data_IF_250263768314
#
_entry.id   IF_250263768314
#
_cell.length_a   1.000
_cell.length_b   1.000
_cell.length_c   1.000
_cell.angle_alpha   90.00
_cell.angle_beta   90.00
_cell.angle_gamma   90.00
#
_symmetry.space_group_name_H-M   'P 1'
#
loop_
_entity.id
_entity.type
_entity.pdbx_description
1 polymer ?
#
# COMPACT_ATOMS: atom_id res chain seq x y z
N UNK A 1 -12.06 28.37 -5.79
CA UNK A 1 -12.14 26.47 -5.23
C UNK A 1 -11.29 26.46 -4.30
N UNK A 2 -11.21 25.87 -3.53
CA UNK A 2 -10.27 25.06 -2.51
C UNK A 2 -9.77 23.96 -3.52
N UNK A 3 -8.41 24.03 -3.62
CA UNK A 3 -7.27 23.10 -4.41
C UNK A 3 -7.26 21.73 -3.82
N UNK A 4 -7.91 21.52 -2.94
CA UNK A 4 -8.18 20.19 -2.47
C UNK A 4 -6.65 19.74 -1.75
N UNK A 5 -6.42 18.52 -0.88
CA UNK A 5 -4.93 18.39 0.12
C UNK A 5 -5.04 16.94 0.14
N UNK A 6 -3.49 16.76 0.01
CA UNK A 6 -2.81 15.49 -0.16
C UNK A 6 -2.54 15.04 1.24
N UNK A 7 -3.28 13.85 1.93
CA UNK A 7 -2.48 13.47 3.11
C UNK A 7 -2.13 12.18 3.16
N UNK A 8 -0.49 12.29 3.90
CA UNK A 8 -0.60 10.75 4.68
C UNK A 8 -0.58 10.40 5.39
N UNK A 9 -1.35 9.50 5.56
CA UNK A 9 -1.43 9.22 7.14
C UNK A 9 -0.23 7.85 7.32
N UNK A 10 -0.37 7.75 8.50
CA UNK A 10 0.69 6.72 9.31
C UNK A 10 -1.22 5.40 9.92
N UNK A 11 0.05 4.18 9.90
CA UNK A 11 -1.02 3.09 10.34
C UNK A 11 -1.89 3.34 11.82
N UNK A 12 -1.21 4.12 12.61
CA UNK A 12 -2.50 4.89 13.73
C UNK A 12 -3.50 5.97 13.26
N UNK A 13 -3.38 6.08 11.85
CA UNK A 13 -4.77 7.47 11.46
C UNK A 13 -3.99 8.57 11.54
N UNK A 14 -3.19 8.87 11.89
CA UNK A 14 -2.70 10.20 12.38
C UNK A 14 -1.80 10.72 10.81
N UNK A 15 -1.48 12.22 10.65
CA UNK A 15 -0.73 12.48 10.07
C UNK A 15 0.22 12.47 9.83
N UNK A 16 1.08 12.16 8.68
CA UNK A 16 2.60 11.84 8.59
C UNK A 16 3.29 13.08 8.13
N UNK A 17 3.78 14.04 9.48
CA UNK A 17 4.47 15.18 9.42
C UNK A 17 5.37 15.31 8.73
N UNK A 18 5.76 14.67 9.22
CA UNK A 18 7.82 14.14 9.28
C UNK A 18 7.53 13.41 7.67
N UNK A 19 8.24 13.44 6.63
CA UNK A 19 8.32 13.09 5.13
C UNK A 19 10.03 12.47 5.05
N UNK A 20 10.85 12.69 6.28
CA UNK A 20 11.90 12.41 6.00
C UNK A 20 12.17 10.44 5.88
N UNK A 21 13.39 10.51 4.77
CA UNK A 21 13.52 8.71 4.67
C UNK A 21 13.73 7.96 6.07
N UNK A 22 13.75 8.24 7.10
CA UNK A 22 14.18 7.78 8.17
C UNK A 22 12.63 7.44 8.73
N UNK A 23 12.05 8.62 8.68
CA UNK A 23 10.48 8.15 9.29
C UNK A 23 9.46 7.67 8.38
N UNK A 24 9.76 7.46 7.16
CA UNK A 24 8.96 6.68 6.02
C UNK A 24 9.43 5.62 6.38
N UNK A 25 11.56 5.06 6.04
CA UNK A 25 11.42 3.78 6.49
C UNK A 25 10.79 2.44 7.40
N UNK A 26 10.76 3.90 8.75
CA UNK A 26 10.39 3.17 9.88
C UNK A 26 8.94 2.35 9.64
N UNK A 27 8.19 3.19 9.23
CA UNK A 27 6.70 2.96 9.04
C UNK A 27 6.53 1.18 7.84
N UNK A 28 7.32 1.96 6.67
CA UNK A 28 7.45 1.30 5.32
C UNK A 28 7.92 -0.30 6.31
N UNK A 29 8.38 -0.66 7.24
CA UNK A 29 9.11 -1.63 7.11
C UNK A 29 7.71 -3.13 7.96
N UNK A 30 6.34 -2.28 8.21
CA UNK A 30 5.21 -2.90 8.39
C UNK A 30 3.89 -3.19 7.33
N UNK A 31 4.50 -2.79 6.17
CA UNK A 31 3.20 -2.69 5.13
C UNK A 31 2.80 -3.93 5.32
N UNK A 32 1.23 -3.83 4.61
CA UNK A 32 0.57 -5.00 4.81
C UNK A 32 -0.66 -4.27 3.84
N UNK A 33 -1.70 -5.61 3.25
CA UNK A 33 -2.45 -4.92 1.88
C UNK A 33 -3.44 -3.31 2.50
N UNK A 34 -3.91 -2.64 3.49
CA UNK A 34 -3.85 -1.89 4.44
C UNK A 34 -3.56 -0.67 4.10
N UNK A 35 -1.98 -0.74 3.99
CA UNK A 35 -1.11 0.37 3.44
C UNK A 35 -1.48 0.68 1.81
N UNK A 36 -2.31 0.39 1.03
CA UNK A 36 -2.36 0.51 -0.25
C UNK A 36 -4.17 1.21 -0.68
N UNK A 37 -4.16 1.56 0.77
CA UNK A 37 -5.66 2.05 0.61
C UNK A 37 -5.53 3.72 0.69
N UNK A 38 -6.74 4.51 -0.39
CA UNK A 38 -6.89 5.87 -0.38
C UNK A 38 -8.27 5.92 -0.13
N UNK A 39 -7.82 7.00 0.90
CA UNK A 39 -9.53 7.71 1.02
C UNK A 39 -9.69 9.15 0.14
N UNK A 40 -10.81 9.02 -0.64
CA UNK A 40 -11.18 10.16 -1.59
C UNK A 40 -12.27 10.84 -0.81
N UNK A 41 -12.36 12.64 -0.30
CA UNK A 41 -13.49 13.05 0.25
C UNK A 41 -13.66 14.10 -0.53
N UNK A 42 -14.92 14.41 -1.20
CA UNK A 42 -15.63 15.20 -2.07
C UNK A 42 -15.72 16.60 -0.84
N UNK A 43 -14.80 17.69 -1.00
CA UNK A 43 -15.36 19.03 0.01
C UNK A 43 -16.55 19.57 0.12
N UNK A 44 -16.82 19.68 -1.40
CA UNK A 44 -17.97 20.45 -1.17
C UNK A 44 -19.47 19.47 -0.86
N UNK A 45 -19.31 18.37 -0.56
CA UNK A 45 -20.28 17.29 0.13
C UNK A 45 -20.14 16.59 1.78
N UNK A 46 -18.91 16.33 1.53
CA UNK A 46 -18.15 15.69 2.73
C UNK A 46 -18.40 14.19 2.20
N UNK A 47 -19.02 13.83 1.10
CA UNK A 47 -19.24 12.49 0.76
C UNK A 47 -17.17 11.79 0.97
N UNK A 48 -17.96 10.32 1.12
CA UNK A 48 -15.73 9.92 1.08
C UNK A 48 -15.84 8.45 0.27
N UNK A 49 -14.87 8.01 -0.50
CA UNK A 49 -14.81 7.24 -1.27
C UNK A 49 -13.62 6.15 -0.50
N UNK A 50 -13.63 4.81 -0.04
CA UNK A 50 -12.72 3.95 0.26
C UNK A 50 -12.32 3.03 -1.17
N UNK A 51 -11.03 3.15 -1.60
CA UNK A 51 -10.12 2.78 -2.62
C UNK A 51 -8.98 1.96 -2.53
N UNK A 52 -9.35 0.34 -2.55
CA UNK A 52 -8.32 -0.02 -1.64
C UNK A 52 -7.75 -1.32 -2.64
N UNK A 53 -6.21 -1.55 -2.64
CA UNK A 53 -6.08 -3.24 -3.60
C UNK A 53 -6.84 -4.26 -2.55
N UNK A 54 -7.81 -5.11 -4.10
CA UNK A 54 -8.13 -6.35 -3.10
C UNK A 54 -7.00 -7.41 -3.31
N UNK A 55 -7.10 -8.41 -1.80
CA UNK A 55 -6.27 -9.33 -1.13
C UNK A 55 -5.60 -10.22 -2.62
N UNK A 56 -6.53 -10.56 -3.55
CA UNK A 56 -6.12 -11.39 -4.68
C UNK A 56 -4.75 -10.17 -5.62
N UNK A 57 -5.07 -9.24 -5.55
CA UNK A 57 -3.59 -8.14 -6.00
C UNK A 57 -2.48 -8.71 -5.76
N UNK A 58 -2.22 -8.98 -4.46
CA UNK A 58 -0.93 -9.13 -4.27
C UNK A 58 -0.96 -10.97 -4.16
N UNK A 59 0.64 -11.25 -4.78
CA UNK A 59 1.02 -12.69 -5.06
C UNK A 59 1.17 -13.06 -3.71
N UNK A 60 1.26 -14.61 -3.29
CA UNK A 60 1.05 -15.29 -2.41
C UNK A 60 2.44 -14.90 -1.41
N UNK A 61 2.52 -14.64 -0.38
CA UNK A 61 3.39 -14.84 0.93
C UNK A 61 4.44 -13.48 0.31
N UNK A 62 3.80 -12.20 -0.65
CA UNK A 62 4.38 -11.14 -0.89
C UNK A 62 4.73 -10.45 0.98
N UNK A 63 3.73 -10.12 1.56
CA UNK A 63 4.34 -9.51 3.00
C UNK A 63 4.88 -10.33 3.47
N UNK A 64 4.88 -11.35 3.92
CA UNK A 64 6.05 -12.20 4.52
C UNK A 64 7.04 -12.62 3.78
N UNK A 65 7.87 -12.42 3.17
CA UNK A 65 8.68 -12.29 2.23
C UNK A 65 9.37 -10.76 2.14
N UNK A 66 8.46 -9.74 1.96
CA UNK A 66 9.15 -8.45 1.72
C UNK A 66 9.30 -7.92 3.84
N UNK A 67 8.26 -8.57 4.29
CA UNK A 67 9.24 -8.23 5.86
C UNK A 67 10.54 -9.25 6.27
N UNK A 68 10.52 -9.76 5.62
CA UNK A 68 11.31 -11.04 6.24
C UNK A 68 13.07 -10.53 5.30
N UNK A 69 12.98 -10.03 4.21
CA UNK A 69 13.93 -9.57 3.22
C UNK A 69 14.37 -8.36 4.26
N UNK A 70 12.94 -7.43 4.29
CA UNK A 70 13.49 -6.14 4.99
C UNK A 70 14.03 -5.98 6.29
N UNK A 71 13.68 -7.33 7.06
CA UNK A 71 14.23 -6.94 8.87
C UNK A 71 14.87 -8.02 9.04
N UNK A 72 14.80 -9.36 9.02
CA UNK A 72 15.54 -10.76 9.05
C UNK A 72 16.97 -10.78 8.42
N UNK A 73 18.06 -10.45 9.01
CA UNK A 73 19.24 -10.48 8.77
C UNK A 73 19.77 -11.97 8.13
N UNK A 74 19.09 -13.25 8.58
CA UNK A 74 19.32 -14.59 7.99
C UNK A 74 18.40 -14.72 6.90
N UNK A 75 18.49 -13.45 6.19
CA UNK A 75 17.52 -13.83 4.87
C UNK A 75 18.17 -14.44 3.81
N UNK A 76 17.85 -15.69 2.94
CA UNK A 76 18.80 -16.10 2.26
C UNK A 76 18.33 -15.59 0.41
N UNK A 77 19.54 -15.92 -0.33
CA UNK A 77 19.64 -15.33 -1.73
C UNK A 77 18.55 -15.89 -2.25
N UNK A 78 18.05 -16.98 -2.17
CA UNK A 78 16.77 -17.75 -2.63
C UNK A 78 15.73 -16.52 -2.61
N UNK A 79 15.08 -16.66 -0.93
CA UNK A 79 14.07 -15.56 -0.45
C UNK A 79 14.22 -14.54 -0.58
N UNK A 80 15.52 -13.53 -1.37
CA UNK A 80 15.73 -12.63 -1.79
C UNK A 80 15.11 -12.45 -3.47
N UNK A 81 15.42 -13.27 -3.98
CA UNK A 81 14.97 -13.93 -5.62
C UNK A 81 13.67 -13.61 -5.44
N UNK A 82 13.09 -14.82 -4.85
CA UNK A 82 12.08 -15.24 -4.57
C UNK A 82 10.50 -13.92 -3.99
N UNK A 83 11.23 -12.82 -3.45
CA UNK A 83 10.66 -11.44 -2.98
C UNK A 83 10.62 -10.48 -4.33
N UNK A 84 11.69 -11.00 -5.01
CA UNK A 84 12.36 -9.43 -6.27
C UNK A 84 10.86 -10.61 -7.28
N UNK A 85 11.00 -11.73 -7.46
CA UNK A 85 10.17 -11.88 -8.34
C UNK A 85 8.80 -11.57 -8.49
N UNK A 86 8.25 -11.56 -7.15
CA UNK A 86 6.76 -11.60 -6.55
C UNK A 86 6.31 -9.90 -6.59
N UNK A 87 7.95 -9.26 -6.12
CA UNK A 87 7.62 -7.84 -6.51
C UNK A 87 7.02 -7.48 -7.84
N UNK A 88 8.25 -7.76 -8.74
CA UNK A 88 7.81 -7.94 -10.21
C UNK A 88 6.56 -8.32 -10.77
N UNK A 89 6.02 -9.47 -10.75
CA UNK A 89 4.42 -10.25 -10.69
C UNK A 89 3.51 -8.81 -10.17
N UNK A 90 3.50 -8.52 -8.98
CA UNK A 90 2.81 -7.46 -8.41
C UNK A 90 2.66 -6.22 -8.90
N UNK A 91 3.53 -5.45 -9.57
CA UNK A 91 3.75 -4.74 -10.51
C UNK A 91 3.32 -4.45 -11.71
N UNK A 92 3.84 -5.65 -12.63
CA UNK A 92 3.60 -6.24 -14.07
C UNK A 92 1.17 -6.69 -13.49
N UNK A 93 0.92 -6.59 -12.65
CA UNK A 93 -0.31 -7.08 -12.43
C UNK A 93 -1.08 -5.53 -12.50
N UNK A 94 -0.38 -4.81 -11.18
CA UNK A 94 -0.68 -3.15 -11.47
C UNK A 94 -0.92 -2.57 -12.94
N UNK A 95 -0.59 -3.03 -13.72
CA UNK A 95 -0.18 -2.79 -15.27
C UNK A 95 -1.02 -2.66 -15.93
N UNK A 96 -1.47 -3.99 -16.21
CA UNK A 96 -1.93 -5.48 -17.23
C UNK A 96 -3.24 -5.52 -16.65
N UNK A 97 -3.79 -5.50 -15.10
CA UNK A 97 -4.88 -5.87 -14.82
C UNK A 97 -5.68 -4.63 -14.70
N UNK A 98 -7.24 -5.19 -15.17
CA UNK A 98 -8.28 -4.09 -15.41
C UNK A 98 -8.64 -3.69 -13.99
N UNK A 99 -8.84 -2.50 -13.33
CA UNK A 99 -9.02 -1.70 -12.47
C UNK A 99 -9.93 -2.53 -11.49
N UNK A 100 -11.11 -3.23 -11.86
CA UNK A 100 -12.43 -3.47 -11.29
C UNK A 100 -11.84 -5.01 -11.09
N UNK A 101 -11.21 -5.33 -11.48
CA UNK A 101 -10.53 -6.97 -11.00
C UNK A 101 -9.11 -5.97 -9.47
N UNK A 102 -8.34 -5.42 -9.99
CA UNK A 102 -7.31 -4.71 -8.59
C UNK A 102 -8.04 -4.10 -7.27
N UNK A 103 -8.83 -3.13 -7.71
CA UNK A 103 -9.32 -2.42 -6.66
C UNK A 103 -11.07 -2.79 -5.83
N UNK A 104 -11.17 -2.80 -4.95
CA UNK A 104 -12.78 -2.60 -4.17
C UNK A 104 -12.57 -0.87 -3.73
N UNK A 105 -13.97 -0.63 -4.07
CA UNK A 105 -14.28 0.73 -3.53
C UNK A 105 -15.39 0.43 -2.60
N UNK A 106 -15.44 1.31 -1.18
CA UNK A 106 -16.65 1.36 -0.49
C UNK A 106 -16.18 2.70 -0.21
N UNK A 107 -17.78 2.89 0.05
CA UNK A 107 -18.74 4.43 -0.26
C UNK A 107 -19.13 4.17 1.47
N UNK A 108 -18.64 5.80 1.97
CA UNK A 108 -19.27 5.85 2.97
C UNK A 108 -20.36 6.81 3.21
N UNK A 109 -21.63 6.45 3.71
CA UNK A 109 -22.70 6.99 3.40
C UNK A 109 -22.78 8.58 4.58
#
# INVERSE_FOLDING_TARGET
>A
ASAGRFILKKPDGTELTDTSHEARSKIAKNRNADSYRIVITRISTGESATVSLKNEAFPDRFFTLFKKVKTDPSVTREEVAAFNAAKTTFRDNLVQRPDDELLGIERAG
#
